data_IF_156593462250
#
_entry.id   IF_156593462250
#
_cell.length_a   1.000
_cell.length_b   1.000
_cell.length_c   1.000
_cell.angle_alpha   90.00
_cell.angle_beta   90.00
_cell.angle_gamma   90.00
#
_symmetry.space_group_name_H-M   'P 1'
#
loop_
_entity.id
_entity.type
_entity.pdbx_description
1 polymer ?
#
# COMPACT_ATOMS: atom_id res chain seq x y z
N UNK A 1 -27.80 59.21 -31.32
CA UNK A 1 -29.24 58.95 -30.44
C UNK A 1 -29.45 57.78 -29.98
N UNK A 2 -30.75 57.01 -28.99
CA UNK A 2 -30.87 55.98 -28.56
C UNK A 2 -29.70 55.09 -27.61
N UNK A 3 -29.65 55.14 -26.97
CA UNK A 3 -29.47 54.05 -25.31
C UNK A 3 -30.41 53.02 -25.22
N UNK A 4 -30.28 51.99 -24.74
CA UNK A 4 -30.97 50.72 -23.97
C UNK A 4 -29.65 49.78 -23.65
N UNK A 5 -29.16 49.72 -22.53
CA UNK A 5 -29.84 48.94 -21.31
C UNK A 5 -29.38 47.27 -21.00
N UNK A 6 -28.58 47.42 -20.48
CA UNK A 6 -28.14 45.82 -19.63
C UNK A 6 -28.99 45.54 -19.22
N UNK A 7 -30.06 44.49 -19.17
CA UNK A 7 -30.63 44.19 -17.57
C UNK A 7 -30.18 42.14 -17.03
N UNK A 8 -29.67 42.81 -16.53
CA UNK A 8 -29.48 41.52 -15.43
C UNK A 8 -30.91 41.09 -15.14
N UNK A 9 -31.37 39.56 -15.20
CA UNK A 9 -32.33 38.81 -14.30
C UNK A 9 -32.32 37.57 -13.47
N UNK A 10 -32.46 38.40 -12.24
CA UNK A 10 -32.16 37.36 -11.23
C UNK A 10 -32.68 36.23 -11.18
N UNK A 11 -32.42 35.23 -10.46
CA UNK A 11 -32.23 33.65 -10.28
C UNK A 11 -33.66 33.54 -9.28
N UNK A 12 -34.42 32.87 -10.04
CA UNK A 12 -35.42 32.25 -9.66
C UNK A 12 -35.62 31.34 -8.98
N UNK A 13 -36.06 31.89 -7.47
CA UNK A 13 -36.46 30.36 -6.45
C UNK A 13 -37.21 29.42 -6.56
N UNK A 14 -36.59 28.43 -6.19
CA UNK A 14 -37.15 27.32 -6.06
C UNK A 14 -38.81 27.37 -4.97
N UNK A 15 -39.73 27.11 -5.63
CA UNK A 15 -41.12 27.49 -4.93
C UNK A 15 -40.90 26.40 -4.54
N UNK A 16 -41.14 26.16 -3.03
CA UNK A 16 -41.71 25.27 -1.98
C UNK A 16 -42.87 25.11 -2.12
N UNK A 17 -43.80 24.49 -2.01
CA UNK A 17 -45.03 24.20 -2.22
C UNK A 17 -45.73 23.98 -0.86
N UNK A 18 -45.60 24.60 -0.20
CA UNK A 18 -45.77 24.47 1.52
C UNK A 18 -48.04 24.45 1.30
N UNK A 19 -48.13 23.03 1.71
CA UNK A 19 -49.55 22.91 1.93
C UNK A 19 -49.47 22.91 3.06
N UNK A 20 -50.53 24.16 3.47
CA UNK A 20 -51.13 24.50 4.55
C UNK A 20 -51.52 23.55 5.70
N UNK A 21 -51.04 23.00 7.21
CA UNK A 21 -50.89 22.16 7.61
C UNK A 21 -50.89 20.61 7.26
N UNK A 22 -49.77 20.10 6.44
CA UNK A 22 -49.72 19.00 5.75
C UNK A 22 -47.95 18.77 5.93
N UNK A 23 -47.47 17.75 7.48
CA UNK A 23 -46.33 18.13 7.56
C UNK A 23 -45.03 17.88 5.80
N UNK A 24 -43.88 17.77 6.34
CA UNK A 24 -43.16 18.39 5.32
C UNK A 24 -42.87 16.69 4.67
N UNK A 25 -43.17 16.70 3.33
CA UNK A 25 -42.88 15.37 2.49
C UNK A 25 -41.76 15.79 1.53
N UNK A 26 -41.27 14.48 1.34
CA UNK A 26 -39.91 14.33 0.51
C UNK A 26 -40.34 14.02 -0.94
N UNK A 27 -39.80 15.30 -1.91
CA UNK A 27 -39.97 14.93 -3.75
C UNK A 27 -39.14 14.34 -3.99
N UNK A 28 -39.66 12.99 -4.69
CA UNK A 28 -39.17 12.21 -5.01
C UNK A 28 -38.26 12.85 -6.92
N UNK A 29 -38.09 13.57 -6.83
CA UNK A 29 -37.72 14.76 -7.70
C UNK A 29 -36.04 15.21 -6.75
N UNK A 30 -36.23 15.08 -5.45
CA UNK A 30 -35.35 15.77 -4.50
C UNK A 30 -34.13 14.35 -4.36
N UNK A 31 -35.21 13.62 -3.90
CA UNK A 31 -34.68 11.95 -3.93
C UNK A 31 -33.44 11.79 -4.93
N UNK A 32 -34.30 11.38 -6.25
CA UNK A 32 -33.37 11.51 -7.48
C UNK A 32 -32.48 12.23 -7.53
N UNK A 33 -32.44 14.07 -7.78
CA UNK A 33 -31.17 14.21 -7.88
C UNK A 33 -29.92 14.68 -6.64
N UNK A 34 -30.34 13.75 -5.41
CA UNK A 34 -29.72 13.62 -4.13
C UNK A 34 -28.42 12.18 -4.26
N UNK A 35 -29.67 11.00 -5.17
CA UNK A 35 -29.14 10.07 -5.41
C UNK A 35 -28.18 9.99 -6.93
N UNK A 36 -28.10 11.41 -7.97
CA UNK A 36 -27.55 11.29 -8.82
C UNK A 36 -26.48 12.26 -8.43
N UNK A 37 -26.67 13.19 -7.60
CA UNK A 37 -25.53 13.79 -6.83
C UNK A 37 -24.28 12.95 -6.44
N UNK A 38 -24.88 11.74 -5.61
CA UNK A 38 -23.80 11.00 -4.37
C UNK A 38 -23.51 9.79 -5.56
N UNK A 39 -24.35 9.50 -6.86
CA UNK A 39 -23.72 8.70 -7.81
C UNK A 39 -22.34 9.23 -8.63
N UNK A 40 -22.17 10.63 -8.53
CA UNK A 40 -21.26 11.13 -9.40
C UNK A 40 -20.22 11.70 -8.61
N UNK A 41 -20.32 10.80 -6.98
CA UNK A 41 -19.08 11.38 -6.29
C UNK A 41 -19.43 12.65 -5.10
N UNK A 42 -20.41 13.40 -5.60
CA UNK A 42 -20.56 14.12 -4.10
C UNK A 42 -21.24 13.97 -3.43
N UNK A 43 -20.34 13.50 -2.04
CA UNK A 43 -20.45 13.08 -0.57
C UNK A 43 -20.77 13.97 -0.09
N UNK A 44 -20.78 15.59 -0.54
CA UNK A 44 -21.47 16.74 0.35
C UNK A 44 -22.85 16.87 0.78
N UNK A 45 -23.54 16.00 -0.31
CA UNK A 45 -25.31 15.85 -0.84
C UNK A 45 -26.08 15.80 0.70
N UNK A 46 -26.61 16.97 1.23
CA UNK A 46 -27.63 15.80 2.32
C UNK A 46 -28.71 16.17 2.03
N UNK A 47 -29.87 15.28 2.35
CA UNK A 47 -31.35 15.77 2.36
C UNK A 47 -31.62 16.24 3.67
N UNK A 48 -33.28 16.83 3.71
CA UNK A 48 -33.64 17.97 4.82
C UNK A 48 -33.65 16.81 6.13
N UNK A 49 -34.01 17.09 7.13
CA UNK A 49 -33.64 16.32 8.62
C UNK A 49 -35.01 16.88 9.32
N UNK A 50 -35.22 18.00 8.48
CA UNK A 50 -37.44 18.10 9.41
C UNK A 50 -38.35 17.59 8.92
N UNK A 51 -37.73 16.74 8.43
CA UNK A 51 -39.09 15.10 7.72
C UNK A 51 -39.28 14.31 8.92
N UNK A 52 -40.65 13.45 9.09
CA UNK A 52 -40.82 12.73 9.96
C UNK A 52 -41.85 11.75 9.29
N UNK A 53 -41.67 10.27 9.96
CA UNK A 53 -42.34 9.45 9.32
C UNK A 53 -41.22 9.04 8.63
N UNK A 54 -41.96 7.63 7.39
CA UNK A 54 -40.62 7.20 6.71
C UNK A 54 -39.82 8.00 5.53
N UNK A 55 -40.29 8.98 4.98
CA UNK A 55 -39.51 10.35 4.40
C UNK A 55 -38.77 10.55 5.16
N UNK A 56 -38.71 10.96 6.70
CA UNK A 56 -37.46 11.28 7.46
C UNK A 56 -36.67 10.35 7.76
N UNK A 57 -37.07 8.64 8.36
CA UNK A 57 -36.03 8.07 7.71
C UNK A 57 -35.43 7.33 6.54
N UNK A 58 -35.98 7.79 5.81
CA UNK A 58 -34.89 7.61 3.97
C UNK A 58 -34.55 8.74 4.28
N UNK A 59 -34.60 10.10 4.54
CA UNK A 59 -33.28 10.86 4.32
C UNK A 59 -32.22 10.88 5.53
N UNK A 60 -32.72 10.22 6.79
CA UNK A 60 -31.59 10.01 7.18
C UNK A 60 -30.63 9.07 6.89
N UNK A 61 -31.58 7.86 6.63
CA UNK A 61 -30.97 6.71 6.48
C UNK A 61 -29.68 7.00 5.30
N UNK A 62 -30.35 7.68 4.28
CA UNK A 62 -29.55 8.31 3.16
C UNK A 62 -28.28 9.32 3.83
N UNK A 63 -28.43 9.97 4.43
CA UNK A 63 -27.15 10.73 4.73
C UNK A 63 -26.48 10.58 5.77
N UNK A 64 -26.68 9.01 6.35
CA UNK A 64 -25.74 8.51 7.07
C UNK A 64 -25.07 7.32 5.94
N UNK A 65 -25.56 7.29 5.21
CA UNK A 65 -24.54 6.53 3.62
C UNK A 65 -23.90 7.24 3.57
N UNK A 66 -23.91 8.30 2.89
CA UNK A 66 -23.46 9.79 2.45
C UNK A 66 -22.16 9.83 3.71
N UNK A 67 -22.67 10.16 4.80
CA UNK A 67 -21.29 10.09 5.75
C UNK A 67 -20.19 8.95 5.61
N UNK A 68 -20.77 7.94 5.75
CA UNK A 68 -20.00 6.43 6.19
C UNK A 68 -19.08 6.51 4.33
N UNK A 69 -19.38 7.05 3.60
CA UNK A 69 -18.94 7.02 2.34
C UNK A 69 -18.15 8.05 2.18
N UNK A 70 -18.05 9.36 2.79
CA UNK A 70 -17.25 10.18 3.01
C UNK A 70 -15.99 9.73 4.06
N UNK A 71 -16.57 9.22 5.07
CA UNK A 71 -15.68 8.59 6.03
C UNK A 71 -14.44 7.92 5.54
N UNK A 72 -14.75 6.69 4.59
CA UNK A 72 -14.21 5.82 4.19
C UNK A 72 -13.39 6.13 2.71
N UNK A 73 -13.76 7.42 2.42
CA UNK A 73 -13.18 8.26 1.21
C UNK A 73 -12.29 8.58 1.91
N UNK A 74 -12.04 9.63 2.80
CA UNK A 74 -11.10 10.42 3.73
C UNK A 74 -9.57 9.65 4.10
N UNK A 75 -10.57 8.42 4.97
CA UNK A 75 -9.59 7.67 5.12
C UNK A 75 -8.69 6.78 4.97
N UNK A 76 -9.28 6.14 3.33
CA UNK A 76 -8.48 6.01 2.47
C UNK A 76 -7.35 6.82 2.03
N UNK A 77 -7.71 8.63 1.89
CA UNK A 77 -6.92 9.63 1.56
C UNK A 77 -5.94 9.37 2.54
N UNK A 78 -6.11 9.29 3.75
CA UNK A 78 -5.08 9.52 4.81
C UNK A 78 -3.65 8.36 5.04
N UNK A 79 -4.40 6.99 4.50
CA UNK A 79 -3.77 6.01 4.84
C UNK A 79 -3.23 6.06 3.10
N UNK A 80 -3.55 6.12 1.92
CA UNK A 80 -2.69 6.69 0.67
C UNK A 80 -0.97 7.25 1.10
N UNK A 81 -1.64 8.69 1.67
CA UNK A 81 -0.44 9.52 1.62
C UNK A 81 0.51 9.15 2.73
N UNK A 82 0.01 8.61 3.74
CA UNK A 82 0.80 8.06 5.11
C UNK A 82 1.78 6.62 4.98
N UNK A 83 1.19 5.88 3.92
CA UNK A 83 1.72 4.38 3.07
C UNK A 83 2.65 5.20 2.16
N UNK A 84 2.16 5.44 1.13
CA UNK A 84 2.48 6.14 -0.16
C UNK A 84 3.89 7.04 -0.60
N UNK A 85 3.57 7.80 0.68
CA UNK A 85 4.44 9.49 0.76
C UNK A 85 5.07 9.69 1.98
N UNK A 86 5.28 9.15 2.83
CA UNK A 86 5.32 9.27 4.55
C UNK A 86 6.37 7.72 4.76
N UNK A 87 6.03 6.91 3.94
CA UNK A 87 6.82 5.40 4.10
C UNK A 87 5.90 4.91 5.55
N UNK A 88 4.91 5.35 5.89
CA UNK A 88 4.35 4.60 7.39
C UNK A 88 3.27 3.77 6.91
N UNK A 89 4.28 2.39 6.66
CA UNK A 89 3.93 1.15 6.19
C UNK A 89 3.39 0.68 7.00
N UNK A 90 2.83 0.95 8.59
CA UNK A 90 2.39 0.63 9.64
C UNK A 90 0.89 0.94 10.01
N UNK A 91 0.42 2.10 8.98
CA UNK A 91 -0.75 3.00 8.92
C UNK A 91 -1.87 2.04 8.64
N UNK A 92 -3.02 1.77 9.33
CA UNK A 92 -3.98 0.93 8.84
C UNK A 92 -5.65 2.18 9.00
N UNK A 93 -6.16 1.46 7.79
CA UNK A 93 -7.83 1.74 7.64
C UNK A 93 -8.40 2.13 9.07
N UNK A 94 -9.09 3.11 9.54
CA UNK A 94 -10.00 2.45 10.88
C UNK A 94 -10.84 2.41 10.26
N UNK A 95 -11.47 0.96 11.25
CA UNK A 95 -13.18 0.91 11.77
C UNK A 95 -14.00 1.47 11.97
N UNK A 96 -14.23 2.87 11.92
CA UNK A 96 -15.77 3.30 12.77
C UNK A 96 -16.94 3.14 11.78
N UNK A 97 -18.02 2.21 12.65
CA UNK A 97 -19.27 1.92 12.03
C UNK A 97 -19.18 1.44 10.53
N UNK A 98 -18.21 0.67 10.10
CA UNK A 98 -18.59 -0.20 9.14
C UNK A 98 -19.09 -1.40 9.49
N UNK A 99 -20.00 -2.14 8.86
CA UNK A 99 -20.39 -3.35 8.99
C UNK A 99 -20.57 -3.92 8.08
N UNK A 100 -20.81 -5.11 7.82
CA UNK A 100 -21.09 -6.23 6.74
C UNK A 100 -20.20 -5.94 5.92
N UNK A 101 -20.06 -5.90 4.16
CA UNK A 101 -19.51 -5.51 3.62
C UNK A 101 -18.66 -4.32 3.48
N UNK A 102 -19.15 -3.29 4.02
CA UNK A 102 -18.26 -2.73 3.83
C UNK A 102 -16.80 -2.98 5.53
N UNK A 103 -16.91 -3.33 6.42
CA UNK A 103 -15.71 -3.89 7.19
C UNK A 103 -14.90 -5.18 6.32
N UNK A 104 -15.81 -5.77 5.46
CA UNK A 104 -14.98 -6.55 4.42
C UNK A 104 -14.02 -5.83 3.76
N UNK A 105 -14.82 -4.71 2.89
CA UNK A 105 -13.85 -4.12 2.45
C UNK A 105 -12.87 -3.12 2.78
N UNK A 106 -12.56 -2.75 4.19
CA UNK A 106 -11.82 -1.81 5.14
C UNK A 106 -10.77 -3.03 5.28
N UNK A 107 -11.45 -4.71 5.82
CA UNK A 107 -10.08 -5.56 6.14
C UNK A 107 -9.36 -5.38 4.88
N UNK A 108 -10.23 -5.94 3.86
CA UNK A 108 -9.09 -6.31 2.29
C UNK A 108 -7.91 -5.41 2.19
N UNK A 109 -8.80 -3.98 2.16
CA UNK A 109 -7.77 -2.91 2.10
C UNK A 109 -6.27 -2.83 3.03
N UNK A 110 -6.59 -3.41 4.16
CA UNK A 110 -5.86 -3.07 5.68
C UNK A 110 -4.93 -4.83 5.49
N UNK A 111 -5.51 -6.27 5.15
CA UNK A 111 -5.02 -7.10 4.44
C UNK A 111 -3.65 -6.43 3.39
N UNK A 112 -4.10 -6.37 2.48
CA UNK A 112 -3.29 -5.54 1.34
C UNK A 112 -2.10 -5.17 1.76
N UNK A 113 -2.20 -3.81 2.55
CA UNK A 113 -1.40 -3.25 2.91
C UNK A 113 -0.30 -3.71 4.16
N UNK A 114 -0.87 -4.86 4.42
CA UNK A 114 -0.39 -5.67 5.79
C UNK A 114 1.11 -6.44 5.11
N UNK A 115 0.69 -7.46 3.85
CA UNK A 115 0.90 -7.94 3.38
C UNK A 115 2.03 -7.07 2.04
N UNK A 116 2.13 -6.36 1.79
CA UNK A 116 3.20 -5.41 1.15
C UNK A 116 3.93 -4.97 2.08
N UNK A 117 3.61 -4.10 3.36
CA UNK A 117 4.27 -3.82 4.25
C UNK A 117 5.37 -4.63 5.00
N UNK A 118 5.02 -6.20 5.28
CA UNK A 118 5.68 -7.16 5.54
C UNK A 118 6.09 -7.68 4.68
N UNK A 119 6.39 -7.94 3.69
CA UNK A 119 7.32 -8.47 2.17
C UNK A 119 8.46 -7.09 2.51
N UNK A 120 8.02 -5.84 2.38
CA UNK A 120 9.21 -4.97 2.18
C UNK A 120 10.13 -5.14 3.62
N UNK A 121 9.16 -5.03 4.73
CA UNK A 121 10.59 -4.97 6.23
C UNK A 121 11.12 -6.48 6.17
N UNK A 122 10.77 -7.49 5.34
CA UNK A 122 11.56 -8.86 5.44
C UNK A 122 12.64 -8.39 4.13
N UNK A 123 12.38 -7.94 3.14
CA UNK A 123 13.37 -7.44 2.20
C UNK A 123 14.41 -6.87 3.17
N UNK A 124 14.31 -6.01 4.07
CA UNK A 124 14.96 -4.90 4.57
C UNK A 124 15.58 -5.72 5.93
N UNK A 125 15.24 -6.42 6.56
CA UNK A 125 15.44 -7.35 7.78
C UNK A 125 16.92 -8.07 7.00
N UNK A 126 16.55 -8.80 5.74
CA UNK A 126 17.71 -9.51 5.70
C UNK A 126 18.93 -8.85 4.75
N UNK A 127 18.27 -7.57 3.65
CA UNK A 127 19.22 -6.83 3.58
C UNK A 127 20.76 -6.27 4.45
N UNK A 128 19.74 -5.93 5.61
CA UNK A 128 20.39 -5.71 6.56
C UNK A 128 21.32 -6.49 7.72
N UNK A 129 20.68 -7.64 7.44
CA UNK A 129 21.97 -8.75 8.18
C UNK A 129 22.59 -8.95 7.45
N UNK A 130 23.07 -9.30 5.49
CA UNK A 130 24.04 -9.28 5.24
C UNK A 130 24.69 -7.73 5.21
N UNK A 131 24.66 -6.68 5.33
CA UNK A 131 25.30 -5.42 5.52
C UNK A 131 25.95 -5.31 6.99
N UNK A 132 25.78 -6.35 7.66
CA UNK A 132 26.17 -6.80 8.94
C UNK A 132 27.19 -8.05 9.12
N UNK A 133 27.48 -8.68 8.09
CA UNK A 133 28.19 -9.98 7.81
C UNK A 133 27.41 -11.37 7.80
N UNK A 134 26.00 -11.16 8.12
CA UNK A 134 24.84 -11.96 9.04
C UNK A 134 24.21 -12.66 7.31
N UNK A 135 25.81 -14.02 6.67
CA UNK A 135 24.73 -14.61 5.49
C UNK A 135 24.28 -16.16 5.62
N UNK A 136 23.47 -16.11 6.72
CA UNK A 136 22.50 -17.27 7.06
C UNK A 136 21.13 -16.57 7.40
N UNK A 137 20.75 -15.42 7.18
CA UNK A 137 19.35 -15.14 7.29
C UNK A 137 19.07 -14.79 5.65
N UNK A 138 17.99 -15.70 5.59
CA UNK A 138 17.16 -15.34 4.30
C UNK A 138 15.35 -15.48 4.57
N UNK A 139 15.07 -15.05 3.24
CA UNK A 139 13.45 -14.59 3.35
C UNK A 139 13.18 -16.60 3.05
N UNK A 140 11.88 -16.27 4.15
CA UNK A 140 10.98 -17.72 4.46
C UNK A 140 10.15 -17.69 2.73
N UNK A 141 10.10 -18.89 2.02
CA UNK A 141 9.64 -18.84 0.80
C UNK A 141 8.01 -19.53 1.17
N UNK A 142 8.10 -20.68 2.33
CA UNK A 142 6.72 -21.84 2.22
C UNK A 142 6.05 -21.57 3.84
N UNK A 143 6.58 -20.74 4.33
CA UNK A 143 5.84 -20.72 6.29
C UNK A 143 5.23 -19.43 6.74
N UNK A 144 4.88 -18.98 5.93
CA UNK A 144 3.99 -17.88 6.47
C UNK A 144 2.51 -17.37 6.94
N UNK A 145 1.93 -16.74 8.23
CA UNK A 145 1.16 -17.26 8.34
C UNK A 145 -0.07 -16.37 7.43
N UNK A 146 -0.24 -16.35 6.28
CA UNK A 146 -0.72 -16.19 4.80
C UNK A 146 -0.60 -17.00 3.33
N UNK A 147 0.02 -17.96 3.91
CA UNK A 147 0.17 -19.13 2.88
C UNK A 147 1.83 -18.91 2.13
N UNK A 148 1.94 -20.02 1.34
CA UNK A 148 3.24 -20.05 0.60
C UNK A 148 3.49 -18.74 0.08
N UNK A 149 4.47 -18.33 -0.16
CA UNK A 149 5.05 -16.96 -1.14
C UNK A 149 4.39 -17.37 -2.58
N UNK A 150 4.00 -16.32 -3.44
CA UNK A 150 3.83 -16.90 -4.93
C UNK A 150 3.75 -15.56 -5.53
N UNK A 151 3.83 -15.44 -7.05
CA UNK A 151 3.87 -14.46 -8.03
C UNK A 151 5.27 -13.42 -7.56
N UNK A 152 4.93 -12.08 -7.59
CA UNK A 152 6.04 -11.35 -7.31
C UNK A 152 6.81 -11.75 -5.94
N UNK A 153 6.31 -11.93 -4.87
CA UNK A 153 6.56 -11.96 -3.72
C UNK A 153 7.66 -13.04 -3.62
N UNK A 154 7.39 -14.04 -3.88
CA UNK A 154 8.32 -15.46 -4.36
C UNK A 154 9.53 -15.12 -5.56
N UNK A 155 9.48 -14.53 -6.38
CA UNK A 155 10.72 -14.19 -7.61
C UNK A 155 11.49 -12.98 -6.51
N UNK A 156 10.35 -12.22 -5.48
CA UNK A 156 11.61 -11.25 -4.83
C UNK A 156 12.66 -12.06 -3.77
N UNK A 157 11.95 -13.20 -3.30
CA UNK A 157 12.48 -13.97 -2.46
C UNK A 157 13.37 -14.80 -2.78
N UNK A 158 13.49 -15.60 -4.35
CA UNK A 158 14.54 -16.07 -4.83
C UNK A 158 15.76 -15.37 -5.20
N UNK A 159 15.21 -13.89 -5.47
CA UNK A 159 16.68 -13.04 -5.93
C UNK A 159 17.63 -12.57 -4.79
N UNK A 160 16.83 -12.55 -3.84
CA UNK A 160 17.36 -11.95 -2.10
C UNK A 160 17.77 -13.39 -1.48
N UNK A 161 17.26 -13.97 -2.03
CA UNK A 161 17.98 -15.70 -1.29
C UNK A 161 19.26 -15.85 -2.10
N UNK A 162 19.27 -15.99 -3.54
CA UNK A 162 20.16 -16.63 -4.25
C UNK A 162 21.67 -15.50 -4.19
N UNK A 163 21.03 -13.87 -4.11
CA UNK A 163 22.09 -13.01 -3.30
C UNK A 163 22.63 -13.32 -2.08
N UNK A 164 22.31 -13.85 -1.34
CA UNK A 164 22.73 -14.20 0.25
C UNK A 164 23.89 -15.58 -0.51
N UNK A 165 22.99 -16.46 -0.63
CA UNK A 165 24.08 -17.74 -1.10
C UNK A 165 25.05 -17.46 -1.75
N UNK A 166 25.22 -16.69 -2.99
CA UNK A 166 26.61 -15.98 -3.89
C UNK A 166 27.45 -15.31 -2.28
N UNK A 167 26.64 -14.64 -1.66
CA UNK A 167 28.13 -13.58 -0.94
C UNK A 167 28.25 -14.88 -0.15
N UNK A 168 27.40 -15.78 0.62
CA UNK A 168 27.92 -16.39 1.76
C UNK A 168 29.19 -17.80 1.19
N UNK A 169 29.00 -18.22 -0.29
CA UNK A 169 29.96 -18.75 -0.81
C UNK A 169 31.46 -17.88 -1.38
N UNK A 170 31.10 -16.78 -1.81
CA UNK A 170 32.35 -15.96 -1.40
C UNK A 170 33.01 -15.73 -0.69
N UNK A 171 32.42 -15.45 0.32
CA UNK A 171 33.18 -15.32 2.04
C UNK A 171 33.80 -16.30 2.49
N UNK A 172 33.15 -17.78 2.36
CA UNK A 172 33.75 -18.91 2.74
C UNK A 172 34.64 -19.14 1.43
N UNK A 173 35.22 -18.85 0.46
CA UNK A 173 36.20 -19.05 -0.66
C UNK A 173 37.18 -18.48 -0.34
N UNK A 174 37.20 -16.97 -0.38
CA UNK A 174 37.92 -16.07 0.49
C UNK A 174 38.41 -16.20 1.94
N UNK A 175 38.10 -16.91 2.63
CA UNK A 175 38.29 -17.47 4.48
C UNK A 175 39.13 -18.42 3.67
N UNK A 176 38.82 -19.42 3.33
CA UNK A 176 39.69 -20.81 2.57
C UNK A 176 40.80 -20.11 2.37
N UNK A 177 40.74 -19.48 1.15
CA UNK A 177 42.13 -19.46 0.09
C UNK A 177 42.85 -18.18 1.38
N UNK A 178 42.59 -17.62 2.27
CA UNK A 178 43.40 -16.94 3.13
C UNK A 178 43.86 -17.68 4.18
N UNK A 179 43.34 -18.48 4.65
CA UNK A 179 43.75 -19.71 5.78
C UNK A 179 45.03 -20.71 4.63
N UNK A 180 44.81 -21.22 3.82
CA UNK A 180 45.48 -22.08 3.21
C UNK A 180 46.77 -21.12 2.51
N UNK A 181 47.00 -20.03 2.38
CA UNK A 181 47.85 -19.36 1.73
C UNK A 181 49.17 -18.92 3.21
N UNK A 182 48.06 -18.42 4.08
CA UNK A 182 48.42 -17.22 4.51
C UNK A 182 48.87 -18.38 5.97
N UNK A 183 48.13 -19.20 6.39
CA UNK A 183 48.26 -20.30 7.66
C UNK A 183 49.54 -21.94 7.47
N UNK A 184 48.58 -21.98 6.45
CA UNK A 184 49.14 -23.50 5.86
C UNK A 184 50.82 -23.68 5.15
N UNK A 185 50.74 -22.13 4.81
CA UNK A 185 52.04 -21.93 3.81
C UNK A 185 51.72 -22.80 2.12
N UNK A 186 50.56 -23.22 1.95
CA UNK A 186 49.83 -23.92 0.56
C UNK A 186 50.05 -23.03 -0.35
N UNK A 187 51.34 -22.46 -0.99
CA UNK A 187 51.15 -21.58 -2.00
C UNK A 187 50.85 -21.82 -3.21
N UNK A 188 49.54 -20.72 -4.00
CA UNK A 188 49.33 -21.27 -4.99
C UNK A 188 47.74 -21.61 -4.83
N UNK A 189 47.07 -22.11 -4.04
CA UNK A 189 45.69 -22.03 -3.66
C UNK A 189 44.76 -21.21 -4.37
N UNK A 190 43.57 -21.59 -4.67
CA UNK A 190 42.88 -20.29 -5.84
C UNK A 190 41.09 -20.88 -5.66
N UNK A 191 40.86 -19.47 -4.95
CA UNK A 191 39.55 -19.16 -4.90
C UNK A 191 38.44 -19.68 -6.55
N UNK A 192 37.64 -20.36 -5.98
CA UNK A 192 36.88 -20.98 -7.01
C UNK A 192 35.10 -20.96 -6.98
N UNK A 193 34.59 -20.07 -7.36
CA UNK A 193 33.76 -19.02 -6.97
C UNK A 193 32.44 -19.49 -8.22
N UNK A 194 31.85 -20.33 -8.56
CA UNK A 194 31.43 -20.58 -9.81
C UNK A 194 30.33 -19.83 -10.08
N UNK A 195 30.08 -19.07 -11.71
CA UNK A 195 28.78 -18.53 -12.08
C UNK A 195 28.97 -16.97 -11.67
N UNK A 196 30.59 -16.48 -11.14
CA UNK A 196 30.55 -14.78 -11.02
C UNK A 196 30.76 -14.31 -12.57
N UNK A 197 30.22 -13.13 -11.91
CA UNK A 197 30.71 -12.15 -13.27
C UNK A 197 30.90 -10.87 -12.77
N UNK A 198 30.68 -10.10 -13.58
CA UNK A 198 31.53 -8.52 -13.34
C UNK A 198 32.47 -8.18 -12.21
N UNK A 199 31.98 -7.17 -11.00
CA UNK A 199 33.08 -7.15 -9.45
C UNK A 199 33.04 -8.41 -9.03
N UNK A 200 32.34 -9.47 -8.94
CA UNK A 200 32.52 -10.60 -8.51
C UNK A 200 34.01 -10.91 -8.97
N UNK A 201 33.79 -11.68 -10.30
CA UNK A 201 34.90 -11.85 -11.28
C UNK A 201 36.44 -11.53 -10.95
N UNK A 202 36.60 -9.97 -10.40
CA UNK A 202 37.37 -9.16 -10.67
C UNK A 202 37.83 -9.61 -9.25
N UNK A 203 37.17 -9.37 -8.14
CA UNK A 203 37.85 -9.65 -6.65
C UNK A 203 38.42 -11.29 -6.81
N UNK A 204 37.36 -11.84 -7.20
CA UNK A 204 38.24 -13.60 -7.38
C UNK A 204 39.26 -13.79 -7.89
N UNK A 205 39.11 -12.83 -9.18
CA UNK A 205 40.89 -12.91 -10.26
C UNK A 205 41.76 -12.02 -9.26
N UNK A 206 41.51 -11.00 -8.20
CA UNK A 206 42.32 -10.14 -7.73
C UNK A 206 42.63 -11.10 -6.46
N UNK A 207 41.91 -11.67 -5.26
CA UNK A 207 42.17 -12.83 -4.81
C UNK A 207 43.30 -13.95 -5.03
N UNK A 208 43.09 -14.56 -6.34
CA UNK A 208 44.09 -15.54 -6.97
C UNK A 208 45.33 -14.79 -7.26
N UNK A 209 45.14 -13.67 -8.08
CA UNK A 209 46.75 -12.84 -8.08
C UNK A 209 47.37 -12.93 -7.01
N UNK A 210 46.76 -12.57 -5.75
CA UNK A 210 47.73 -12.27 -4.15
C UNK A 210 48.08 -13.65 -3.75
N UNK A 211 47.08 -14.74 -4.24
CA UNK A 211 47.48 -16.21 -3.60
C UNK A 211 48.50 -16.56 -4.45
N UNK A 212 48.91 -16.56 -6.07
CA UNK A 212 49.71 -16.77 -6.48
C UNK A 212 50.94 -16.24 -6.27
N UNK A 213 51.05 -15.14 -5.73
CA UNK A 213 52.73 -14.24 -5.94
C UNK A 213 53.26 -14.55 -4.58
N UNK A 214 52.61 -15.05 -3.61
CA UNK A 214 53.36 -15.57 -2.49
C UNK A 214 54.18 -16.90 -2.54
#
# INVERSE_FOLDING_TARGET
MSTAETKTAANGNGKTKVTPGGAPILDHRHILSALRAFKRGDFSVRMREDLTGVDGQIAETFNEMVELVRSIRDEASDVSQAVGKAGQAAKRMRRLNAAGGWAEYVSAVNEVIQDLSGHANEIARVVSAVARGDLEQTMEIDEGGHGPRRGEFLRHAKIVNGMVARLAQFGSEVTRVAQEVGGEGKLGAQARVQGVSGVWKDLTDSVNLMASNL
#
